data_IF_507164986519
#
_entry.id   IF_507164986519
#
_cell.length_a   1.000
_cell.length_b   1.000
_cell.length_c   1.000
_cell.angle_alpha   90.00
_cell.angle_beta   90.00
_cell.angle_gamma   90.00
#
_symmetry.space_group_name_H-M   'P 1'
#
loop_
_entity.id
_entity.type
_entity.pdbx_description
1 polymer ?
#
# COMPACT_ATOMS: atom_id res chain seq x y z
N UNK A 1 66.16 -35.44 -19.88
CA UNK A 1 64.68 -35.31 -20.48
C UNK A 1 63.77 -36.13 -20.42
N UNK A 2 62.51 -35.89 -19.77
CA UNK A 2 61.74 -36.62 -19.19
C UNK A 2 60.72 -35.45 -19.59
N UNK A 3 59.81 -35.45 -20.72
CA UNK A 3 58.36 -35.06 -21.02
C UNK A 3 57.73 -35.88 -20.46
N UNK A 4 56.34 -35.28 -19.38
CA UNK A 4 55.63 -36.20 -19.33
C UNK A 4 54.05 -35.31 -19.28
N UNK A 5 53.64 -35.81 -20.40
CA UNK A 5 52.30 -35.18 -20.98
C UNK A 5 50.83 -35.80 -19.92
N UNK A 6 50.53 -34.17 -19.36
CA UNK A 6 49.35 -34.66 -18.49
C UNK A 6 48.03 -34.42 -19.63
N UNK A 7 47.32 -35.49 -20.09
CA UNK A 7 46.15 -34.45 -20.46
C UNK A 7 45.14 -34.48 -19.85
N UNK A 8 44.59 -33.07 -19.56
CA UNK A 8 43.75 -32.58 -18.73
C UNK A 8 42.32 -32.13 -20.06
N UNK A 9 41.22 -32.33 -19.50
CA UNK A 9 40.36 -32.05 -20.44
C UNK A 9 39.93 -30.66 -20.76
N UNK A 10 39.80 -29.91 -22.24
CA UNK A 10 39.82 -28.42 -22.11
C UNK A 10 38.52 -28.18 -22.15
N UNK A 11 37.81 -28.04 -21.40
CA UNK A 11 36.79 -27.32 -21.29
C UNK A 11 36.37 -25.91 -21.73
N UNK A 12 36.17 -24.92 -22.81
CA UNK A 12 36.19 -24.23 -23.13
C UNK A 12 36.04 -22.94 -22.46
N UNK A 13 36.85 -22.17 -21.53
CA UNK A 13 36.70 -21.31 -21.14
C UNK A 13 36.19 -19.97 -21.51
N UNK A 14 34.87 -19.39 -22.00
CA UNK A 14 34.73 -18.19 -22.05
C UNK A 14 35.32 -17.24 -21.72
N UNK A 15 36.16 -16.25 -21.95
CA UNK A 15 37.41 -15.38 -21.34
C UNK A 15 36.06 -13.86 -21.29
N UNK A 16 35.53 -13.81 -20.03
CA UNK A 16 35.47 -12.84 -19.89
C UNK A 16 36.50 -12.18 -19.17
N UNK A 17 37.21 -11.35 -19.52
CA UNK A 17 38.28 -10.11 -18.80
C UNK A 17 37.13 -8.79 -18.30
N UNK A 18 37.24 -9.16 -16.88
CA UNK A 18 36.76 -8.00 -15.86
C UNK A 18 37.76 -7.23 -15.97
N UNK A 19 37.69 -5.95 -16.10
CA UNK A 19 38.61 -4.92 -15.54
C UNK A 19 38.57 -5.01 -14.33
N UNK A 20 39.82 -5.37 -13.17
CA UNK A 20 39.64 -5.05 -12.04
C UNK A 20 39.91 -4.30 -11.50
N UNK A 21 38.68 -3.16 -11.41
CA UNK A 21 38.74 -1.62 -11.15
C UNK A 21 37.27 -1.41 -10.84
N UNK A 22 36.35 -1.57 -9.81
CA UNK A 22 35.89 -0.91 -8.81
C UNK A 22 35.33 -1.89 -7.85
N UNK A 23 35.08 -2.37 -6.75
CA UNK A 23 34.45 -2.66 -5.64
C UNK A 23 32.84 -1.95 -5.26
N UNK A 24 31.94 -2.36 -6.08
CA UNK A 24 31.08 -2.18 -5.80
C UNK A 24 30.77 -3.42 -4.49
N UNK A 25 30.61 -2.96 -3.31
CA UNK A 25 30.23 -3.24 -2.07
C UNK A 25 28.88 -4.50 -2.59
N UNK A 26 29.04 -5.33 -2.85
CA UNK A 26 27.51 -5.95 -2.87
C UNK A 26 27.22 -6.13 -1.70
N UNK A 27 26.47 -5.47 -0.94
CA UNK A 27 25.63 -5.07 0.30
C UNK A 27 24.82 -6.04 0.44
N UNK A 28 25.21 -6.93 1.33
CA UNK A 28 24.54 -8.71 1.67
C UNK A 28 23.41 -7.73 2.80
N UNK A 29 22.04 -7.90 1.97
CA UNK A 29 21.21 -7.61 2.91
C UNK A 29 21.03 -8.10 4.07
N UNK A 30 21.36 -8.04 5.25
CA UNK A 30 21.30 -8.51 6.31
C UNK A 30 19.37 -9.22 6.55
N UNK A 31 19.34 -10.36 7.24
CA UNK A 31 17.77 -10.29 7.88
C UNK A 31 17.53 -9.49 8.81
N UNK A 32 16.98 -8.42 8.10
CA UNK A 32 15.69 -7.27 8.56
C UNK A 32 15.67 -5.86 7.90
N UNK A 33 15.15 -6.41 6.60
CA UNK A 33 14.58 -5.05 5.55
C UNK A 33 13.22 -4.72 5.73
N UNK A 34 13.68 -3.79 6.38
CA UNK A 34 12.71 -2.55 6.76
C UNK A 34 11.52 -2.47 5.56
N UNK A 35 10.25 -2.44 5.44
CA UNK A 35 9.66 -2.00 4.61
C UNK A 35 9.83 -0.10 4.83
N UNK A 36 9.83 0.04 3.17
CA UNK A 36 10.50 1.87 3.58
C UNK A 36 9.00 2.77 3.20
N UNK A 37 8.85 3.33 4.22
CA UNK A 37 7.52 4.31 3.67
C UNK A 37 8.75 5.86 3.03
N UNK A 38 8.39 6.04 1.56
CA UNK A 38 9.08 7.46 0.92
C UNK A 38 8.69 6.86 -0.81
N UNK A 39 7.82 7.23 -0.87
CA UNK A 39 7.64 6.81 -2.03
C UNK A 39 6.89 8.24 -2.57
N UNK A 40 6.99 9.61 -3.04
CA UNK A 40 6.36 10.22 -3.78
C UNK A 40 5.13 10.26 -4.93
N UNK A 41 4.38 9.69 -4.41
CA UNK A 41 3.11 9.22 -5.09
C UNK A 41 1.64 10.30 -5.51
N UNK A 42 2.55 11.67 -6.02
CA UNK A 42 1.20 12.62 -5.99
C UNK A 42 0.12 11.91 -7.34
N UNK A 43 -1.18 12.01 -7.04
CA UNK A 43 -2.04 11.83 -7.94
C UNK A 43 -2.57 13.68 -8.68
N UNK A 44 -2.15 14.30 -10.06
CA UNK A 44 -2.05 15.44 -10.29
C UNK A 44 -3.55 15.66 -10.67
N UNK A 45 -4.91 14.07 -10.91
CA UNK A 45 -5.45 14.57 -12.29
C UNK A 45 -6.90 14.27 -11.04
N UNK A 46 -6.25 14.21 -10.24
CA UNK A 46 -8.22 14.38 -9.18
C UNK A 46 -9.22 12.73 -9.59
N UNK A 47 -8.76 12.32 -10.67
CA UNK A 47 -9.93 10.86 -10.77
C UNK A 47 -9.45 9.93 -10.30
N UNK A 48 -10.32 8.77 -9.36
CA UNK A 48 -10.37 7.98 -8.73
C UNK A 48 -9.23 7.06 -9.44
N UNK A 49 -8.29 6.42 -8.51
CA UNK A 49 -7.00 5.75 -8.94
C UNK A 49 -7.77 4.34 -9.93
N UNK A 50 -8.79 3.83 -9.57
CA UNK A 50 -9.21 2.39 -10.02
C UNK A 50 -9.76 3.09 -11.70
N UNK A 51 -10.53 4.34 -11.59
CA UNK A 51 -10.91 4.57 -12.96
C UNK A 51 -9.61 5.26 -13.87
N UNK A 52 -8.62 5.29 -13.38
CA UNK A 52 -7.29 5.90 -14.61
C UNK A 52 -6.34 4.73 -15.00
N UNK A 53 -6.75 3.41 -14.10
CA UNK A 53 -6.02 2.45 -14.20
C UNK A 53 -7.02 1.44 -15.19
N UNK A 54 -8.50 1.88 -15.46
CA UNK A 54 -9.22 1.29 -16.24
C UNK A 54 -8.88 1.76 -17.14
N UNK A 55 -9.00 3.00 -17.60
CA UNK A 55 -8.01 3.94 -19.02
C UNK A 55 -6.72 3.81 -19.75
N UNK A 56 -5.98 2.65 -18.70
CA UNK A 56 -4.84 2.67 -18.78
C UNK A 56 -4.54 1.07 -19.53
N UNK A 57 -3.81 0.78 -20.69
CA UNK A 57 -3.76 0.11 -21.50
C UNK A 57 -2.63 -0.52 -21.11
N UNK A 58 -2.70 -2.39 -20.95
CA UNK A 58 -1.82 -3.22 -21.23
C UNK A 58 -1.15 -3.83 -22.37
N UNK A 59 -0.21 -4.16 -22.66
CA UNK A 59 -0.25 -4.80 -23.84
C UNK A 59 -0.19 -6.26 -23.24
N UNK A 60 -1.25 -7.15 -23.71
CA UNK A 60 -1.41 -8.23 -23.56
C UNK A 60 -0.53 -9.54 -24.31
N UNK A 61 0.13 -9.00 -25.48
CA UNK A 61 0.77 -9.60 -25.95
C UNK A 61 2.29 -10.03 -25.73
N UNK A 62 2.48 -10.12 -24.10
CA UNK A 62 3.50 -9.77 -23.43
C UNK A 62 3.01 -11.31 -22.36
N UNK A 63 1.63 -10.87 -21.82
CA UNK A 63 1.41 -11.69 -21.07
C UNK A 63 0.09 -13.13 -21.40
N UNK A 64 -0.31 -12.65 -22.59
CA UNK A 64 -1.47 -14.31 -23.34
C UNK A 64 -2.83 -13.88 -22.21
N UNK A 65 -3.41 -13.20 -21.19
CA UNK A 65 -4.05 -13.62 -20.42
C UNK A 65 -5.46 -12.88 -20.34
N UNK A 66 -5.32 -12.54 -21.71
CA UNK A 66 -6.70 -11.63 -21.94
C UNK A 66 -6.98 -10.42 -21.55
N UNK A 67 -5.91 -9.46 -20.65
CA UNK A 67 -5.61 -8.71 -20.07
C UNK A 67 -5.49 -7.61 -20.53
N UNK A 68 -6.49 -6.52 -20.69
CA UNK A 68 -6.11 -5.33 -21.59
C UNK A 68 -6.04 -3.73 -21.17
N UNK A 69 -5.69 -3.77 -19.31
CA UNK A 69 -6.13 -2.76 -18.78
C UNK A 69 -5.72 -3.26 -17.31
N UNK A 70 -4.31 -1.82 -16.56
CA UNK A 70 -4.40 -1.96 -15.70
C UNK A 70 -4.69 -2.38 -14.77
N UNK A 71 -5.96 -1.76 -14.64
CA UNK A 71 -7.05 -2.33 -13.22
C UNK A 71 -7.48 -4.27 -13.36
N UNK A 72 -7.87 -4.61 -14.28
CA UNK A 72 -7.91 -5.66 -14.55
C UNK A 72 -6.77 -6.94 -14.12
N UNK A 73 -5.58 -6.34 -14.85
CA UNK A 73 -4.28 -7.29 -14.30
C UNK A 73 -4.04 -7.20 -12.88
N UNK A 74 -3.99 -5.68 -12.15
CA UNK A 74 -3.70 -5.45 -10.70
C UNK A 74 -5.09 -6.77 -10.02
N UNK A 75 -6.20 -6.56 -10.53
CA UNK A 75 -7.48 -7.01 -10.04
C UNK A 75 -7.27 -8.97 -9.91
N UNK A 76 -6.78 -9.27 -10.87
CA UNK A 76 -6.32 -10.43 -11.35
C UNK A 76 -5.01 -10.95 -10.12
N UNK A 77 -4.16 -10.15 -10.30
CA UNK A 77 -2.62 -10.28 -9.54
C UNK A 77 -3.06 -10.47 -7.88
N UNK A 78 -4.02 -9.41 -7.11
CA UNK A 78 -4.37 -9.61 -6.21
C UNK A 78 -5.54 -10.59 -5.87
N UNK A 79 -6.34 -11.44 -6.80
CA UNK A 79 -6.82 -12.39 -6.39
C UNK A 79 -5.91 -14.21 -6.53
N UNK A 80 -5.05 -13.70 -6.85
CA UNK A 80 -3.88 -15.24 -7.03
C UNK A 80 -2.80 -14.68 -5.46
N UNK A 81 -3.27 -13.56 -4.86
CA UNK A 81 -2.34 -13.41 -3.63
C UNK A 81 -1.22 -12.61 -3.66
N UNK A 82 -1.04 -11.55 -5.07
CA UNK A 82 0.11 -10.74 -4.68
C UNK A 82 -0.63 -9.71 -4.06
N UNK A 83 0.05 -9.35 -2.90
CA UNK A 83 -0.53 -8.43 -2.19
C UNK A 83 0.35 -7.47 -1.43
N UNK A 84 1.51 -7.53 -1.79
CA UNK A 84 2.57 -6.84 -0.99
C UNK A 84 3.15 -6.04 -1.96
N UNK A 85 3.53 -4.80 -1.78
CA UNK A 85 4.17 -3.72 -2.29
C UNK A 85 5.36 -3.78 -2.44
N UNK A 86 6.46 -3.23 -3.11
CA UNK A 86 8.26 -3.30 -3.05
C UNK A 86 8.71 -2.77 -4.24
N UNK A 87 9.84 -2.22 -3.34
CA UNK A 87 10.38 -1.00 -4.21
C UNK A 87 11.31 -1.54 -5.60
N UNK A 88 10.87 -1.34 -6.57
CA UNK A 88 11.51 -1.67 -7.78
C UNK A 88 12.75 -1.35 -7.85
N UNK A 89 13.68 -2.29 -8.86
CA UNK A 89 15.26 -1.38 -9.24
C UNK A 89 15.05 -0.21 -10.15
N UNK A 90 14.06 -0.62 -10.81
CA UNK A 90 13.46 1.13 -11.67
C UNK A 90 12.89 2.30 -11.32
N UNK A 91 13.09 2.12 -9.44
CA UNK A 91 12.64 3.27 -8.87
C UNK A 91 10.89 3.46 -8.54
N UNK A 92 10.44 2.65 -9.32
CA UNK A 92 8.89 1.99 -9.20
C UNK A 92 8.53 1.07 -8.12
N UNK A 93 7.11 1.15 -8.01
CA UNK A 93 6.45 0.09 -7.29
C UNK A 93 6.51 -0.82 -8.49
N UNK A 94 6.77 -2.52 -7.48
CA UNK A 94 6.38 -3.18 -7.72
C UNK A 94 5.36 -4.00 -6.90
N UNK A 95 4.72 -5.15 -7.64
CA UNK A 95 3.67 -5.60 -6.79
C UNK A 95 3.82 -7.53 -6.68
N UNK A 96 3.79 -7.99 -5.92
CA UNK A 96 4.33 -9.52 -5.29
C UNK A 96 3.80 -10.12 -4.41
N UNK A 97 4.04 -11.19 -4.29
CA UNK A 97 3.78 -12.74 -3.14
C UNK A 97 3.86 -12.47 -1.88
N UNK A 98 3.57 -11.98 -0.29
CA UNK A 98 4.36 -11.94 0.51
C UNK A 98 5.24 -12.82 0.63
N UNK A 99 6.69 -12.45 1.16
CA UNK A 99 7.40 -13.75 1.52
C UNK A 99 8.29 -13.61 0.26
N UNK A 100 7.94 -13.33 -0.89
CA UNK A 100 9.11 -13.84 -1.99
C UNK A 100 9.88 -12.53 -2.66
N UNK A 101 10.75 -12.89 -3.10
CA UNK A 101 11.92 -11.25 -3.24
C UNK A 101 11.23 -10.67 -4.76
N UNK A 102 10.90 -11.25 -5.49
CA UNK A 102 10.33 -11.18 -6.75
C UNK A 102 8.44 -10.91 -7.42
N UNK A 103 7.80 -10.09 -7.39
CA UNK A 103 6.71 -10.13 -8.33
C UNK A 103 6.18 -10.12 -9.32
N UNK A 104 5.20 -10.99 -10.05
CA UNK A 104 4.75 -10.65 -11.22
C UNK A 104 4.65 -9.46 -11.66
N UNK A 105 4.54 -8.38 -11.34
CA UNK A 105 4.69 -7.17 -11.76
C UNK A 105 5.54 -6.70 -11.43
N UNK A 106 6.73 -6.38 -11.86
CA UNK A 106 7.78 -5.30 -11.34
C UNK A 106 7.60 -3.55 -11.14
N UNK A 107 6.89 -3.20 -12.21
CA UNK A 107 6.61 -2.02 -12.43
C UNK A 107 4.91 -1.58 -12.52
N UNK A 108 4.77 -0.82 -11.50
CA UNK A 108 3.42 -0.39 -11.49
C UNK A 108 3.48 1.12 -12.18
N UNK A 109 2.07 1.45 -12.50
CA UNK A 109 1.79 2.97 -12.79
C UNK A 109 1.67 3.80 -11.41
N UNK A 110 2.09 4.98 -11.30
CA UNK A 110 1.90 6.11 -9.74
C UNK A 110 0.83 5.62 -9.22
N UNK A 111 -0.73 5.02 -10.03
CA UNK A 111 -1.78 5.19 -9.43
C UNK A 111 -2.15 3.94 -8.43
N UNK A 112 -1.33 3.01 -9.39
CA UNK A 112 -1.32 1.45 -9.03
C UNK A 112 -1.10 0.99 -7.75
N UNK A 113 -0.29 1.66 -7.13
CA UNK A 113 0.31 1.03 -5.30
C UNK A 113 -0.94 1.92 -4.42
N UNK A 114 -2.00 2.88 -4.76
CA UNK A 114 -3.09 3.33 -4.02
C UNK A 114 -4.06 2.56 -4.03
N UNK A 115 -4.34 1.84 -5.21
CA UNK A 115 -5.17 1.17 -6.07
C UNK A 115 -5.43 -0.10 -5.37
N UNK A 116 -3.94 -0.99 -5.33
CA UNK A 116 -3.69 -2.08 -4.16
C UNK A 116 -4.29 -2.44 -3.16
N UNK A 117 -4.23 -0.84 -2.31
CA UNK A 117 -4.01 -0.83 -1.05
C UNK A 117 -5.63 -0.78 -0.76
N UNK A 118 -6.46 0.15 -1.69
CA UNK A 118 -7.82 0.10 -1.54
C UNK A 118 -8.02 -0.86 -1.72
N UNK A 119 -8.30 -1.72 -2.78
CA UNK A 119 -8.64 -3.32 -3.17
C UNK A 119 -7.79 -4.61 -2.29
N UNK A 120 -7.05 -4.30 -1.36
CA UNK A 120 -6.83 -5.27 -0.48
C UNK A 120 -7.34 -4.86 0.71
N UNK A 121 -7.92 -3.46 1.63
CA UNK A 121 -8.73 -2.95 2.18
C UNK A 121 -9.85 -3.56 1.67
N UNK A 122 -10.83 -3.27 1.03
CA UNK A 122 -11.88 -3.84 0.57
C UNK A 122 -11.82 -5.16 0.75
N UNK A 123 -11.23 -5.95 -0.36
CA UNK A 123 -11.78 -7.32 0.11
C UNK A 123 -11.43 -8.14 1.40
N UNK A 124 -10.62 -7.77 2.18
CA UNK A 124 -10.30 -8.02 3.84
C UNK A 124 -11.79 -7.83 4.24
N UNK A 125 -12.01 -6.22 4.65
CA UNK A 125 -13.12 -5.85 5.15
C UNK A 125 -14.60 -6.78 4.96
N UNK A 126 -15.05 -6.71 3.39
CA UNK A 126 -15.65 -7.60 2.77
C UNK A 126 -15.73 -9.25 3.58
N UNK A 127 -14.62 -9.76 3.77
CA UNK A 127 -14.44 -11.01 4.24
C UNK A 127 -14.47 -11.03 5.48
N UNK A 128 -14.66 -9.89 6.21
CA UNK A 128 -14.65 -9.60 7.91
C UNK A 128 -16.14 -9.23 8.09
N UNK A 129 -16.75 -8.60 7.12
CA UNK A 129 -18.03 -8.13 7.77
C UNK A 129 -18.79 -9.56 7.41
N UNK A 130 -18.58 -10.18 6.45
CA UNK A 130 -19.40 -11.28 6.32
C UNK A 130 -19.33 -12.11 7.69
N UNK A 131 -18.31 -12.15 8.73
CA UNK A 131 -17.99 -12.52 9.77
C UNK A 131 -18.57 -11.82 11.26
N UNK A 132 -18.11 -10.86 10.85
CA UNK A 132 -18.49 -9.58 12.01
C UNK A 132 -19.89 -8.69 11.86
N UNK A 133 -20.82 -8.29 11.81
CA UNK A 133 -21.45 -7.49 11.53
C UNK A 133 -20.66 -5.88 11.07
N UNK A 134 -19.63 -5.38 11.83
CA UNK A 134 -18.76 -4.19 11.84
C UNK A 134 -17.14 -4.61 11.91
N UNK A 135 -16.71 -3.56 11.89
CA UNK A 135 -15.50 -3.59 12.12
C UNK A 135 -15.28 -2.43 13.29
N UNK A 136 -14.21 -2.35 14.27
CA UNK A 136 -13.65 -0.86 15.07
C UNK A 136 -12.65 -0.75 15.34
N UNK A 137 -12.04 0.69 15.21
CA UNK A 137 -10.82 0.97 15.84
C UNK A 137 -10.42 0.55 17.08
N UNK A 138 -11.86 0.88 18.10
CA UNK A 138 -11.42 1.64 19.26
C UNK A 138 -11.46 3.20 19.50
N UNK A 139 -11.35 3.34 20.48
CA UNK A 139 -11.94 4.86 21.10
C UNK A 139 -9.78 5.13 21.29
N UNK A 140 -9.45 6.27 19.99
CA UNK A 140 -7.95 6.70 20.06
C UNK A 140 -8.56 8.38 20.34
N UNK A 141 -7.44 8.28 21.34
CA UNK A 141 -7.50 10.02 22.02
C UNK A 141 -6.86 11.23 21.03
N UNK A 142 -7.72 11.62 21.15
CA UNK A 142 -7.57 13.17 20.23
C UNK A 142 -6.49 14.11 21.30
N UNK A 143 -7.33 14.56 22.21
CA UNK A 143 -6.72 15.21 23.12
C UNK A 143 -7.41 15.32 24.50
N UNK A 144 -6.68 15.43 25.94
CA UNK A 144 -7.90 15.76 27.32
C UNK A 144 -8.42 15.03 27.06
N UNK A 145 -10.23 14.85 27.50
CA UNK A 145 -10.89 13.88 27.06
C UNK A 145 -11.89 13.42 25.83
N UNK A 146 -10.96 14.22 24.75
CA UNK A 146 -11.94 13.93 23.54
C UNK A 146 -10.99 12.80 23.01
N UNK A 147 -12.03 11.68 22.05
CA UNK A 147 -11.52 10.91 21.64
C UNK A 147 -12.45 9.98 20.10
N UNK A 148 -11.82 9.48 19.26
CA UNK A 148 -12.36 9.65 18.33
C UNK A 148 -12.58 7.78 17.78
N UNK A 149 -13.43 7.32 17.41
CA UNK A 149 -13.31 6.55 16.80
C UNK A 149 -14.33 5.83 15.26
N UNK A 150 -13.49 4.96 14.52
CA UNK A 150 -13.81 4.75 13.55
C UNK A 150 -14.78 3.32 13.51
N UNK A 151 -15.91 3.37 13.14
CA UNK A 151 -16.46 2.27 13.38
C UNK A 151 -16.95 2.09 11.35
N UNK A 152 -16.56 0.77 10.74
CA UNK A 152 -16.89 0.21 9.16
C UNK A 152 -17.91 -0.59 9.42
N UNK A 153 -18.60 -0.16 8.54
CA UNK A 153 -20.41 -1.25 8.49
C UNK A 153 -20.43 -1.01 6.63
N UNK A 154 -20.13 -2.67 6.64
CA UNK A 154 -20.59 -2.74 5.12
C UNK A 154 -19.92 -1.77 4.19
N UNK A 155 -20.19 -0.47 3.52
CA UNK A 155 -19.80 0.43 2.65
C UNK A 155 -19.59 1.61 3.13
N UNK A 156 -20.26 1.40 4.05
CA UNK A 156 -20.43 2.79 5.06
C UNK A 156 -18.92 3.06 6.25
N UNK A 157 -18.11 3.98 6.39
CA UNK A 157 -17.17 4.57 7.36
C UNK A 157 -17.60 5.79 8.48
N UNK A 158 -17.86 5.74 9.53
CA UNK A 158 -18.43 6.48 10.58
C UNK A 158 -17.28 6.88 11.48
N UNK A 159 -16.79 8.36 11.40
CA UNK A 159 -16.49 8.78 12.09
C UNK A 159 -16.78 9.59 13.70
N UNK A 160 -16.82 8.62 14.89
CA UNK A 160 -17.84 8.98 15.77
C UNK A 160 -16.56 9.51 17.26
N UNK A 161 -16.86 11.30 16.92
CA UNK A 161 -16.42 11.70 18.21
C UNK A 161 -16.96 11.94 19.17
N UNK A 162 -16.10 11.77 20.39
CA UNK A 162 -16.22 11.68 21.96
C UNK A 162 -16.15 12.62 22.91
N UNK A 163 -16.72 12.86 23.64
CA UNK A 163 -16.15 13.79 24.82
C UNK A 163 -16.42 13.04 26.55
N UNK A 164 -15.64 11.89 27.18
CA UNK A 164 -15.05 11.15 27.90
C UNK A 164 -16.21 9.88 27.51
N UNK A 165 -17.02 9.67 27.88
CA UNK A 165 -17.96 8.71 27.66
C UNK A 165 -19.03 8.86 26.46
N UNK A 166 -19.27 10.31 26.25
CA UNK A 166 -20.39 10.61 25.51
C UNK A 166 -20.06 10.72 24.22
N UNK A 167 -20.52 10.19 23.39
CA UNK A 167 -20.63 10.22 21.80
C UNK A 167 -21.76 12.29 21.78
N UNK A 168 -20.52 12.62 20.92
CA UNK A 168 -21.14 14.38 20.80
C UNK A 168 -21.33 14.31 19.30
N UNK A 169 -20.72 13.56 18.18
CA UNK A 169 -21.02 13.67 16.87
C UNK A 169 -20.59 12.47 16.03
N UNK A 170 -20.78 12.62 14.85
CA UNK A 170 -20.68 10.95 13.95
C UNK A 170 -20.41 11.81 12.25
N UNK A 171 -19.55 11.76 11.68
CA UNK A 171 -19.04 12.15 10.66
C UNK A 171 -18.89 10.86 9.68
N UNK A 172 -20.16 10.76 9.09
CA UNK A 172 -20.03 9.54 7.49
C UNK A 172 -18.83 9.94 7.14
N UNK A 173 -18.08 9.24 6.22
CA UNK A 173 -16.82 8.91 5.28
C UNK A 173 -16.77 8.17 4.07
N UNK A 174 -16.48 8.39 3.32
CA UNK A 174 -16.16 7.12 1.75
C UNK A 174 -14.65 6.74 2.59
N UNK A 175 -15.23 5.33 2.14
CA UNK A 175 -13.93 4.72 2.42
C UNK A 175 -12.71 4.82 1.58
N UNK A 176 -12.52 5.55 0.61
CA UNK A 176 -11.42 5.96 0.03
C UNK A 176 -10.65 7.42 0.79
N UNK A 177 -11.77 7.84 1.52
CA UNK A 177 -11.00 9.37 2.08
C UNK A 177 -9.79 9.15 2.91
N UNK A 178 -9.42 7.81 3.28
CA UNK A 178 -8.58 7.45 4.61
C UNK A 178 -7.55 6.63 3.71
N UNK A 179 -7.83 5.30 3.39
CA UNK A 179 -7.22 5.15 2.47
C UNK A 179 -5.63 5.44 1.61
N UNK A 180 -6.18 7.43 0.92
CA UNK A 180 -5.44 7.94 0.53
C UNK A 180 -4.78 8.35 1.25
N UNK A 181 -4.52 8.34 2.43
CA UNK A 181 -3.31 8.58 3.08
C UNK A 181 -2.47 7.24 4.03
N UNK A 182 -2.71 6.29 2.89
CA UNK A 182 -1.52 5.35 3.60
C UNK A 182 -0.59 5.24 2.43
N UNK A 183 -0.68 5.62 1.46
CA UNK A 183 0.47 5.70 0.41
C UNK A 183 1.05 6.71 0.22
N UNK A 184 0.87 8.02 0.75
CA UNK A 184 1.32 9.15 0.73
C UNK A 184 1.70 10.12 1.52
N UNK A 185 2.80 10.21 2.08
CA UNK A 185 3.26 11.45 2.82
C UNK A 185 2.35 12.80 2.14
N UNK A 186 2.39 12.68 1.42
CA UNK A 186 0.91 13.56 0.39
C UNK A 186 -0.42 13.82 1.37
N UNK A 187 -0.02 14.09 2.87
CA UNK A 187 -1.06 14.57 4.19
C UNK A 187 -1.95 15.20 2.99
N UNK A 188 -1.59 16.68 2.41
CA UNK A 188 -2.13 17.82 2.16
C UNK A 188 -3.24 17.63 0.98
N UNK A 189 -3.55 16.37 0.38
CA UNK A 189 -5.09 16.79 -0.35
C UNK A 189 -5.94 15.32 0.39
N UNK A 190 -5.84 15.05 1.21
CA UNK A 190 -6.61 13.99 1.95
C UNK A 190 -7.33 14.83 2.89
N UNK A 191 -6.16 15.22 3.61
CA UNK A 191 -6.41 15.69 5.31
C UNK A 191 -6.99 17.28 4.67
N UNK A 192 -6.75 17.89 3.47
CA UNK A 192 -7.38 18.89 3.12
C UNK A 192 -9.29 18.60 2.78
N UNK A 193 -9.32 17.72 2.30
CA UNK A 193 -10.73 17.25 1.64
C UNK A 193 -11.70 16.67 3.73
N UNK A 194 -10.87 15.68 4.45
CA UNK A 194 -11.27 15.62 5.45
C UNK A 194 -11.36 16.62 6.68
N UNK A 195 -10.61 17.74 6.66
CA UNK A 195 -10.18 18.65 7.44
C UNK A 195 -11.62 19.59 6.84
N UNK A 196 -11.97 19.74 5.35
CA UNK A 196 -13.02 20.52 5.19
C UNK A 196 -14.61 19.61 5.92
N UNK A 197 -14.30 18.49 6.01
CA UNK A 197 -15.84 17.72 6.20
C UNK A 197 -15.74 17.81 7.92
N UNK A 198 -14.34 17.58 8.45
CA UNK A 198 -14.49 17.95 10.08
C UNK A 198 -15.05 19.15 10.35
N UNK A 199 -14.69 20.47 9.82
CA UNK A 199 -14.92 21.53 9.77
C UNK A 199 -16.47 21.99 9.98
N UNK A 200 -17.39 21.02 8.78
CA UNK A 200 -18.83 21.65 8.58
C UNK A 200 -19.29 20.42 10.05
N UNK A 201 -18.37 19.06 10.38
CA UNK A 201 -19.47 18.78 10.94
C UNK A 201 -18.81 18.79 12.57
N UNK A 202 -17.67 19.40 13.25
CA UNK A 202 -17.29 19.63 14.21
C UNK A 202 -16.69 21.56 14.56
N UNK A 203 -17.70 21.99 13.98
CA UNK A 203 -16.90 23.40 14.01
C UNK A 203 -16.23 24.29 15.05
N UNK A 204 -16.51 23.64 16.14
CA UNK A 204 -15.66 24.49 17.77
C UNK A 204 -14.10 23.23 18.45
N UNK A 205 -14.07 22.13 17.03
CA UNK A 205 -12.93 21.21 17.73
C UNK A 205 -11.70 21.45 16.57
N UNK A 206 -10.76 21.07 16.97
CA UNK A 206 -8.96 21.26 16.55
C UNK A 206 -9.22 20.19 15.54
N UNK A 207 -9.56 20.44 13.71
CA UNK A 207 -9.66 19.76 13.08
C UNK A 207 -8.72 19.45 12.63
N UNK A 208 -7.32 19.55 13.43
CA UNK A 208 -5.72 19.12 12.55
C UNK A 208 -5.42 17.71 13.93
N UNK A 209 -5.70 18.26 14.90
CA UNK A 209 -5.92 16.85 16.07
C UNK A 209 -6.82 15.78 15.64
N UNK A 210 -8.05 15.81 15.11
CA UNK A 210 -9.02 14.99 15.07
C UNK A 210 -8.80 14.25 13.70
N UNK A 211 -8.00 14.87 12.57
CA UNK A 211 -7.19 14.56 11.26
C UNK A 211 -6.33 13.20 11.62
N UNK A 212 -5.21 14.10 12.49
CA UNK A 212 -3.88 13.02 13.43
C UNK A 212 -4.77 12.00 13.75
N UNK A 213 -5.89 11.67 14.63
CA UNK A 213 -6.56 10.66 15.83
C UNK A 213 -7.37 9.81 14.64
N UNK A 214 -8.06 10.50 13.54
CA UNK A 214 -8.62 9.67 12.49
C UNK A 214 -8.07 8.65 11.57
N UNK A 215 -6.78 9.09 11.48
CA UNK A 215 -5.21 8.23 10.43
C UNK A 215 -5.21 7.69 11.51
N UNK A 216 -4.96 7.58 12.53
CA UNK A 216 -4.08 6.33 13.49
C UNK A 216 -5.40 5.61 14.22
N UNK A 217 -6.54 5.82 14.01
CA UNK A 217 -7.77 5.23 14.07
C UNK A 217 -8.26 3.82 12.92
N UNK A 218 -7.76 4.75 11.79
CA UNK A 218 -7.87 4.46 10.85
C UNK A 218 -6.68 2.96 10.28
N UNK A 219 -5.48 3.42 11.24
CA UNK A 219 -4.10 2.47 10.68
C UNK A 219 -4.76 1.41 12.00
N UNK A 220 -5.58 1.51 13.40
CA UNK A 220 -5.99 0.69 13.94
C UNK A 220 -7.15 -0.21 13.23
N UNK A 221 -7.73 -0.35 12.56
CA UNK A 221 -8.73 -1.01 11.88
C UNK A 221 -7.74 -1.54 11.32
N UNK A 222 -6.75 -1.16 10.01
CA UNK A 222 -5.83 -2.12 9.41
C UNK A 222 -5.36 -3.08 9.89
N UNK A 223 -4.95 -2.75 11.14
CA UNK A 223 -4.37 -3.63 11.84
C UNK A 223 -5.59 -5.01 12.71
N UNK A 224 -6.33 -4.66 12.48
CA UNK A 224 -8.08 -5.54 12.83
C UNK A 224 -7.61 -6.15 11.73
N UNK A 225 -8.00 -5.89 10.26
CA UNK A 225 -8.18 -6.19 8.81
C UNK A 225 -6.50 -7.74 8.80
N UNK A 226 -5.76 -7.26 9.84
CA UNK A 226 -4.88 -7.95 9.22
C UNK A 226 -4.02 -7.54 8.36
N UNK A 227 -4.25 -5.95 7.92
CA UNK A 227 -3.30 -5.15 6.69
C UNK A 227 -2.42 -4.38 7.50
N UNK A 228 -1.32 -4.28 6.99
CA UNK A 228 0.08 -3.54 8.16
C UNK A 228 0.51 -4.28 9.12
N UNK A 229 0.95 -5.71 9.22
CA UNK A 229 1.06 -5.66 10.23
C UNK A 229 3.00 -6.53 10.06
N UNK A 230 3.93 -5.04 9.94
CA UNK A 230 5.01 -5.09 9.99
C UNK A 230 5.11 -5.83 11.84
N UNK A 231 5.73 -7.54 11.96
CA UNK A 231 6.27 -7.61 13.38
C UNK A 231 7.89 -6.59 13.26
#
# INVERSE_FOLDING_TARGET
MNTTISSRSTTPQLGFDFPTGMALSAGINKSGSKSIPDLDLTNPTGIAAGEALSRMIVDDRVLHMGMTTWRALLDRAISLGHTELYPSESGQVGLRTPGLRFGPIQRMPDLGPQYVIQSIFRNRLDSRLKTEEQVKSGRVIVQGTTKVELVVLQETMTLCLFLGRKQIGALELDLDTLTAGCVNDGASQTAASLTSKLAEAFPDEDHLLITRSAQAAFDQVLKVLGIGGVK
#
